data_IF_519052873036
#
_entry.id   IF_519052873036
#
_cell.length_a   1.000
_cell.length_b   1.000
_cell.length_c   1.000
_cell.angle_alpha   90.00
_cell.angle_beta   90.00
_cell.angle_gamma   90.00
#
_symmetry.space_group_name_H-M   'P 1'
#
loop_
_entity.id
_entity.type
_entity.pdbx_description
1 polymer ?
#
# COMPACT_ATOMS: atom_id res chain seq x y z
N UNK A 1 1.65 -28.13 -3.80
CA UNK A 1 1.83 -27.23 -2.86
C UNK A 1 -0.03 -28.11 -2.01
N UNK A 2 0.27 -28.17 -1.34
CA UNK A 2 -1.30 -28.26 -0.64
C UNK A 2 -1.76 -27.16 -0.51
N UNK A 3 -2.36 -26.62 -0.76
CA UNK A 3 -3.35 -25.43 -0.33
C UNK A 3 -3.66 -25.31 0.75
N UNK A 4 -3.31 -24.44 1.25
CA UNK A 4 -3.21 -23.68 2.62
C UNK A 4 -5.27 -23.91 2.71
N UNK A 5 -5.97 -24.14 3.98
CA UNK A 5 -7.27 -24.42 4.29
C UNK A 5 -7.53 -22.55 4.45
N UNK A 6 -8.72 -21.83 4.12
CA UNK A 6 -8.72 -20.80 4.33
C UNK A 6 -8.49 -20.12 5.37
N UNK A 7 -8.32 -21.47 6.95
CA UNK A 7 -8.27 -20.66 8.39
C UNK A 7 -6.62 -20.90 9.02
N UNK A 8 -6.03 -21.79 7.80
CA UNK A 8 -4.64 -21.80 7.70
C UNK A 8 -3.86 -20.37 7.35
N UNK A 9 -4.51 -19.60 6.49
CA UNK A 9 -3.75 -18.69 6.27
C UNK A 9 -4.26 -16.74 6.59
N UNK A 10 -4.95 -17.17 8.13
CA UNK A 10 -5.02 -16.26 8.63
C UNK A 10 -4.15 -16.37 10.05
N UNK A 11 -2.95 -15.74 10.92
CA UNK A 11 -2.43 -15.76 11.40
C UNK A 11 -2.21 -14.84 12.68
N UNK A 12 -2.63 -14.84 13.76
CA UNK A 12 -2.64 -14.00 14.77
C UNK A 12 -1.03 -14.33 16.12
N UNK A 13 -0.55 -13.02 15.92
CA UNK A 13 0.76 -13.78 16.32
C UNK A 13 1.03 -13.59 17.66
N UNK A 14 -0.42 -12.88 18.56
CA UNK A 14 -0.63 -12.53 20.44
C UNK A 14 -2.34 -12.66 20.29
N UNK A 15 -2.91 -13.48 20.53
CA UNK A 15 -4.78 -13.39 20.52
C UNK A 15 -5.07 -12.73 21.91
N UNK A 16 -4.17 -12.91 22.38
CA UNK A 16 -4.58 -11.87 24.12
C UNK A 16 -4.04 -10.72 24.19
N UNK A 17 -3.12 -10.06 23.42
CA UNK A 17 -2.46 -8.82 22.83
C UNK A 17 -3.73 -8.41 22.27
N UNK A 18 -4.11 -9.09 21.13
CA UNK A 18 -4.86 -8.47 19.98
C UNK A 18 -6.24 -8.02 20.57
N UNK A 19 -7.56 -8.67 21.31
CA UNK A 19 -7.91 -8.09 22.36
C UNK A 19 -7.88 -7.22 22.89
N UNK A 20 -6.83 -7.37 23.67
CA UNK A 20 -6.52 -6.14 24.57
C UNK A 20 -6.25 -4.48 23.95
N UNK A 21 -5.95 -4.74 22.44
CA UNK A 21 -5.87 -3.34 21.46
C UNK A 21 -7.08 -3.62 21.10
N UNK A 22 -8.03 -4.28 21.02
CA UNK A 22 -9.37 -3.89 20.33
C UNK A 22 -10.14 -3.31 21.30
N UNK A 23 -10.27 -3.59 22.59
CA UNK A 23 -10.85 -3.35 23.28
C UNK A 23 -10.51 -1.32 23.55
N UNK A 24 -9.12 -1.31 23.37
CA UNK A 24 -9.04 0.38 23.31
C UNK A 24 -9.40 1.02 22.45
N UNK A 25 -8.99 0.08 20.99
CA UNK A 25 -9.84 0.82 20.27
C UNK A 25 -11.28 1.22 19.98
N UNK A 26 -11.97 0.30 20.71
CA UNK A 26 -13.57 0.09 21.00
C UNK A 26 -13.62 1.42 21.73
N UNK A 27 -13.40 1.47 22.94
CA UNK A 27 -13.44 2.74 24.04
C UNK A 27 -12.62 3.72 23.08
N UNK A 28 -11.97 4.26 22.60
CA UNK A 28 -11.83 5.14 22.09
C UNK A 28 -12.64 5.88 20.89
N UNK A 29 -13.51 4.98 20.18
CA UNK A 29 -14.30 5.32 19.15
C UNK A 29 -15.82 5.25 20.01
N UNK A 30 -15.74 4.58 20.67
CA UNK A 30 -17.26 5.22 21.37
C UNK A 30 -17.14 6.62 21.89
N UNK A 31 -16.11 7.06 22.89
CA UNK A 31 -15.84 8.25 23.55
C UNK A 31 -16.46 9.72 22.50
N UNK A 32 -15.89 9.53 21.56
CA UNK A 32 -15.81 10.05 20.56
C UNK A 32 -17.52 9.87 19.31
N UNK A 33 -17.95 9.30 19.10
CA UNK A 33 -19.32 9.39 18.70
C UNK A 33 -20.20 9.88 19.62
N UNK A 34 -20.01 10.03 20.50
CA UNK A 34 -21.28 10.64 21.47
C UNK A 34 -20.60 12.65 22.20
N UNK A 35 -19.43 12.61 21.71
CA UNK A 35 -18.82 14.30 21.52
C UNK A 35 -18.61 14.78 20.48
N UNK A 36 -19.65 15.87 19.89
CA UNK A 36 -19.11 16.43 18.35
C UNK A 36 -17.68 17.22 18.66
N UNK A 37 -16.91 17.53 19.52
CA UNK A 37 -15.57 17.34 19.14
C UNK A 37 -14.93 16.41 18.15
N UNK A 38 -14.69 17.02 17.30
CA UNK A 38 -14.48 16.17 15.89
C UNK A 38 -12.92 16.03 15.99
N UNK A 39 -12.30 14.89 17.07
CA UNK A 39 -10.93 14.85 17.30
C UNK A 39 -10.71 13.41 16.81
N UNK A 40 -10.36 13.40 15.18
CA UNK A 40 -9.56 11.69 15.23
C UNK A 40 -8.89 10.97 15.96
N UNK A 41 -9.36 10.45 16.82
CA UNK A 41 -8.47 9.38 17.47
C UNK A 41 -8.21 7.76 16.57
N UNK A 42 -8.62 7.46 15.86
CA UNK A 42 -8.03 6.69 14.84
C UNK A 42 -8.13 6.61 13.81
N UNK A 43 -6.79 6.42 13.31
CA UNK A 43 -6.19 6.57 11.68
C UNK A 43 -6.16 5.09 11.19
N UNK A 44 -6.92 5.33 10.09
CA UNK A 44 -6.45 3.73 8.98
C UNK A 44 -5.46 4.60 8.54
N UNK A 45 -3.68 3.64 8.37
CA UNK A 45 -2.80 3.92 7.53
C UNK A 45 -2.91 2.40 6.42
N UNK A 46 -2.31 3.02 5.34
CA UNK A 46 -2.55 1.30 4.60
C UNK A 46 -1.39 1.53 3.55
N UNK A 47 -0.32 1.00 3.27
CA UNK A 47 0.25 0.71 2.30
C UNK A 47 -0.62 0.62 0.58
N UNK A 48 -0.03 0.92 -0.47
CA UNK A 48 -1.29 0.31 -1.36
C UNK A 48 -0.98 -0.92 -2.66
N UNK A 49 0.76 -0.57 -2.99
CA UNK A 49 1.20 -1.90 -3.78
C UNK A 49 0.89 -3.26 -3.18
N UNK A 50 0.33 -4.36 -3.61
CA UNK A 50 -0.16 -5.45 -2.74
C UNK A 50 -0.34 -5.66 -1.53
N UNK A 51 -0.65 -4.53 -0.91
CA UNK A 51 -1.75 -4.48 -0.02
C UNK A 51 -3.14 -4.19 -0.60
N UNK A 52 -3.60 -3.23 -1.33
CA UNK A 52 -5.29 -3.82 -1.95
C UNK A 52 -5.45 -4.40 -2.87
N UNK A 53 -4.20 -5.34 -3.68
CA UNK A 53 -4.66 -6.40 -4.36
C UNK A 53 -3.26 -7.38 -4.31
N UNK A 54 -3.53 -8.40 -5.58
CA UNK A 54 -2.95 -9.41 -5.01
C UNK A 54 -1.60 -9.30 -5.77
N UNK A 55 -0.16 -10.15 -5.40
CA UNK A 55 0.89 -9.66 -6.07
C UNK A 55 1.11 -11.00 -6.58
N UNK A 56 0.65 -12.25 -6.81
CA UNK A 56 0.74 -13.26 -7.33
C UNK A 56 -0.49 -13.85 -7.46
N UNK A 57 -0.70 -14.63 -8.82
CA UNK A 57 -1.63 -15.83 -9.06
C UNK A 57 -1.10 -17.14 -8.73
N UNK A 58 -1.80 -17.12 -7.82
CA UNK A 58 -1.58 -18.89 -7.18
C UNK A 58 -1.44 -20.15 -7.78
N UNK A 59 -2.41 -19.80 -8.94
CA UNK A 59 -2.55 -20.77 -10.09
C UNK A 59 -1.83 -21.18 -10.84
N UNK A 60 -1.43 -20.01 -11.57
CA UNK A 60 -0.13 -20.10 -12.31
C UNK A 60 1.16 -19.28 -12.29
N UNK A 61 0.95 -18.82 -11.00
CA UNK A 61 2.88 -18.35 -10.70
C UNK A 61 2.75 -16.88 -11.27
N UNK A 62 2.48 -16.34 -11.94
CA UNK A 62 2.08 -14.70 -12.77
C UNK A 62 1.87 -13.81 -11.48
N UNK A 63 2.62 -13.30 -12.03
CA UNK A 63 2.94 -11.65 -10.87
C UNK A 63 2.52 -10.60 -11.74
N UNK A 64 1.59 -10.09 -10.57
CA UNK A 64 0.61 -8.87 -10.73
C UNK A 64 1.11 -7.57 -10.94
N UNK A 65 0.86 -6.51 -11.79
CA UNK A 65 1.13 -5.10 -12.03
C UNK A 65 1.09 -4.60 -10.86
N UNK A 66 2.21 -3.84 -10.15
CA UNK A 66 2.16 -2.71 -9.27
C UNK A 66 2.00 -1.54 -9.83
N UNK A 67 1.40 -0.53 -9.27
CA UNK A 67 1.29 0.48 -9.26
C UNK A 67 2.49 1.39 -9.99
N UNK A 68 3.77 1.45 -9.53
CA UNK A 68 4.80 1.91 -10.03
C UNK A 68 5.30 0.98 -10.77
N UNK A 69 5.17 -0.41 -11.61
CA UNK A 69 5.17 -1.27 -12.82
C UNK A 69 4.28 -0.59 -13.61
N UNK A 70 2.83 0.01 -13.42
CA UNK A 70 2.75 0.66 -14.90
C UNK A 70 3.20 0.77 -16.07
N UNK A 71 3.95 1.66 -15.97
CA UNK A 71 4.70 2.41 -16.98
C UNK A 71 5.77 1.36 -17.63
N UNK A 72 6.09 0.09 -17.42
CA UNK A 72 6.87 -1.04 -17.13
C UNK A 72 6.10 -1.60 -19.06
N UNK A 73 5.14 -1.24 -19.16
CA UNK A 73 3.93 -2.19 -20.02
C UNK A 73 4.08 -1.50 -21.16
N UNK A 74 3.84 -2.37 -22.76
CA UNK A 74 3.82 -1.61 -24.10
C UNK A 74 2.45 -1.11 -24.32
N UNK A 75 2.38 -0.30 -23.67
CA UNK A 75 0.65 0.29 -23.90
C UNK A 75 0.51 1.69 -24.87
N UNK A 76 1.35 2.12 -25.39
CA UNK A 76 1.59 3.32 -25.89
C UNK A 76 2.89 2.78 -27.26
N UNK A 77 2.75 2.73 -28.68
CA UNK A 77 3.60 3.14 -29.83
C UNK A 77 4.62 4.14 -29.56
N UNK A 78 5.91 4.06 -30.71
CA UNK A 78 6.20 5.39 -30.46
C UNK A 78 7.33 5.60 -29.95
N UNK A 79 7.79 7.07 -29.66
CA UNK A 79 8.97 7.40 -28.36
C UNK A 79 8.47 7.01 -27.19
N UNK A 80 7.75 6.99 -26.76
CA UNK A 80 7.50 5.99 -25.48
C UNK A 80 7.56 4.63 -25.61
N UNK A 81 7.62 4.04 -26.04
CA UNK A 81 8.55 2.76 -26.16
C UNK A 81 10.22 2.88 -25.72
N UNK A 82 10.53 3.89 -25.99
CA UNK A 82 12.09 4.04 -25.89
C UNK A 82 12.52 4.18 -24.35
N UNK A 83 11.19 5.15 -23.79
CA UNK A 83 11.00 5.59 -22.24
C UNK A 83 10.72 4.14 -21.35
N UNK A 84 9.80 3.60 -21.87
CA UNK A 84 9.06 2.48 -20.91
C UNK A 84 10.66 1.29 -21.27
N UNK A 85 11.49 1.06 -22.39
CA UNK A 85 12.41 0.47 -22.44
C UNK A 85 13.66 0.45 -21.28
N UNK A 86 13.93 1.71 -21.20
CA UNK A 86 15.00 3.05 -20.33
C UNK A 86 14.38 2.47 -19.29
N UNK A 87 13.17 2.21 -18.49
CA UNK A 87 12.50 1.97 -17.70
C UNK A 87 12.78 0.89 -16.88
N UNK A 88 12.79 -0.15 -17.75
CA UNK A 88 12.62 -1.81 -17.53
C UNK A 88 14.50 -1.79 -17.35
N UNK A 89 15.40 -1.66 -17.90
CA UNK A 89 16.50 -1.44 -17.99
C UNK A 89 16.80 -0.76 -16.32
N UNK A 90 16.11 0.28 -15.69
CA UNK A 90 16.56 0.20 -14.55
C UNK A 90 16.21 -0.54 -13.52
N UNK A 91 14.60 -0.95 -13.72
CA UNK A 91 14.51 -1.90 -12.86
C UNK A 91 15.19 -3.51 -13.03
N UNK A 92 15.80 -3.71 -13.70
CA UNK A 92 16.87 -4.85 -14.10
C UNK A 92 18.21 -4.41 -12.72
N UNK A 93 18.19 -3.15 -13.24
CA UNK A 93 19.91 -2.76 -12.51
C UNK A 93 19.34 -2.69 -11.21
N UNK A 94 18.18 -2.42 -10.34
CA UNK A 94 17.75 -2.00 -8.96
C UNK A 94 17.24 -2.32 -8.28
N UNK A 95 16.11 -3.76 -8.78
CA UNK A 95 15.52 -4.71 -8.23
C UNK A 95 16.56 -5.56 -7.11
N UNK A 96 17.69 -5.94 -7.24
CA UNK A 96 18.21 -6.51 -6.58
C UNK A 96 18.17 -5.71 -4.89
N UNK A 97 18.38 -4.41 -4.81
CA UNK A 97 18.40 -3.57 -3.52
C UNK A 97 17.01 -3.39 -3.03
N UNK A 98 16.07 -4.12 -3.78
CA UNK A 98 14.75 -4.41 -3.46
C UNK A 98 14.93 -5.60 -2.27
N UNK A 99 14.61 -6.49 -3.51
CA UNK A 99 14.84 -7.80 -3.00
C UNK A 99 15.62 -8.49 -1.78
N UNK A 100 17.14 -8.04 -2.23
CA UNK A 100 18.30 -8.30 -1.53
C UNK A 100 18.48 -7.86 -0.28
N UNK A 101 17.90 -8.37 1.43
CA UNK A 101 17.94 -7.97 2.50
C UNK A 101 19.21 -7.97 3.08
N UNK A 102 20.36 -8.62 2.34
CA UNK A 102 21.12 -9.00 2.70
C UNK A 102 22.79 -8.13 2.58
N UNK A 103 22.30 -7.01 1.58
CA UNK A 103 22.73 -5.59 1.03
C UNK A 103 22.75 -4.72 2.36
N UNK A 104 23.75 -4.21 2.55
CA UNK A 104 23.86 -3.05 3.51
C UNK A 104 22.47 -2.04 3.23
N UNK A 105 21.83 -1.77 4.61
CA UNK A 105 20.85 -0.95 4.74
C UNK A 105 20.80 0.62 3.89
N UNK A 106 22.28 1.13 4.59
CA UNK A 106 22.17 2.31 4.09
C UNK A 106 22.73 2.15 2.15
N UNK A 107 23.42 1.21 2.03
CA UNK A 107 23.54 1.19 0.80
C UNK A 107 21.87 0.91 -0.05
N UNK A 108 21.64 0.20 0.19
CA UNK A 108 19.97 -0.06 -0.12
C UNK A 108 19.05 1.29 -0.51
N UNK A 109 19.17 2.20 1.06
CA UNK A 109 18.53 3.35 0.86
C UNK A 109 18.99 4.63 -0.28
N UNK A 110 20.67 4.53 -0.48
CA UNK A 110 20.34 5.12 -2.00
C UNK A 110 20.31 4.89 -3.17
N UNK A 111 20.77 3.68 -3.07
CA UNK A 111 20.20 2.98 -4.65
C UNK A 111 18.64 2.90 -4.73
N UNK A 112 18.23 2.56 -4.32
CA UNK A 112 16.74 2.48 -3.90
C UNK A 112 15.84 3.99 -4.67
N UNK A 113 16.32 5.41 -3.41
CA UNK A 113 16.10 6.75 -3.25
C UNK A 113 16.85 7.35 -5.15
N UNK A 114 18.23 6.69 -5.49
CA UNK A 114 18.44 6.94 -7.17
C UNK A 114 17.81 6.48 -8.14
N UNK A 115 17.04 5.08 -8.10
CA UNK A 115 16.50 4.52 -9.13
C UNK A 115 14.80 5.15 -8.94
N UNK A 116 14.40 5.31 -7.65
CA UNK A 116 13.50 6.24 -7.76
C UNK A 116 13.23 7.89 -8.63
N UNK A 117 14.26 8.33 -8.47
CA UNK A 117 14.38 9.51 -9.44
C UNK A 117 14.55 9.26 -10.73
N UNK A 118 15.56 8.46 -10.73
CA UNK A 118 15.47 8.20 -12.64
C UNK A 118 13.95 8.05 -12.74
N UNK A 119 13.45 6.90 -11.97
CA UNK A 119 12.32 6.54 -12.61
C UNK A 119 11.29 7.47 -12.64
N UNK A 120 10.92 8.44 -11.88
CA UNK A 120 10.44 9.23 -12.18
C UNK A 120 10.72 10.77 -12.98
N UNK A 121 12.08 10.46 -13.22
CA UNK A 121 12.20 11.48 -14.81
C UNK A 121 11.93 11.03 -15.81
N UNK A 122 11.44 9.68 -16.31
CA UNK A 122 11.52 9.28 -16.94
C UNK A 122 9.60 9.20 -17.22
N UNK A 123 8.82 9.14 -16.28
CA UNK A 123 7.62 8.95 -16.15
C UNK A 123 6.90 10.09 -16.28
N UNK A 124 7.46 11.27 -15.78
CA UNK A 124 7.19 13.46 -15.98
C UNK A 124 7.43 13.54 -17.36
N UNK A 125 7.85 12.47 -18.34
CA UNK A 125 8.20 13.14 -19.47
C UNK A 125 6.52 13.69 -20.45
N UNK A 126 6.77 14.57 -21.04
CA UNK A 126 5.28 15.15 -21.79
C UNK A 126 4.48 14.70 -22.70
N UNK A 127 5.27 13.36 -23.23
CA UNK A 127 4.83 12.19 -24.11
C UNK A 127 3.87 11.44 -23.04
N UNK A 128 3.80 11.68 -21.59
CA UNK A 128 3.10 10.84 -21.14
C UNK A 128 1.41 11.78 -20.14
N UNK A 129 1.00 12.24 -20.95
CA UNK A 129 0.09 12.89 -20.45
C UNK A 129 -1.30 12.37 -19.26
N UNK A 130 -1.98 13.40 -18.88
CA UNK A 130 -2.58 12.80 -17.80
C UNK A 130 -3.68 11.73 -18.10
N UNK A 131 -4.18 11.81 -19.48
CA UNK A 131 -5.18 10.83 -19.63
C UNK A 131 -4.42 9.23 -20.23
N UNK A 132 -3.20 9.23 -20.92
CA UNK A 132 -2.50 8.23 -21.23
C UNK A 132 -3.03 6.80 -19.70
N UNK A 133 -2.68 7.77 -18.54
CA UNK A 133 -3.05 6.91 -17.35
C UNK A 133 -4.34 6.22 -17.30
N UNK A 134 -5.12 7.22 -17.35
CA UNK A 134 -6.59 6.56 -17.05
C UNK A 134 -6.84 5.24 -18.07
N UNK A 135 -6.35 5.18 -19.12
CA UNK A 135 -6.18 4.70 -20.42
C UNK A 135 -5.22 3.00 -19.90
N UNK A 136 -4.23 3.33 -19.48
CA UNK A 136 -2.64 2.22 -19.14
C UNK A 136 -3.76 1.47 -17.92
N UNK A 137 -4.16 2.22 -17.17
CA UNK A 137 -4.97 1.46 -15.84
C UNK A 137 -5.76 0.95 -16.61
N UNK A 138 -7.01 0.92 -16.80
CA UNK A 138 -8.17 0.72 -18.01
C UNK A 138 -7.85 -0.72 -18.74
N UNK A 139 -7.06 -0.49 -19.47
CA UNK A 139 -6.45 -1.67 -20.42
C UNK A 139 -5.48 -2.73 -19.82
N UNK A 140 -5.19 -2.41 -18.79
CA UNK A 140 -4.14 -3.66 -17.50
C UNK A 140 -5.45 -4.26 -16.06
N UNK A 141 -6.29 -3.42 -16.32
CA UNK A 141 -7.72 -4.10 -15.69
C UNK A 141 -8.22 -5.23 -16.80
N UNK A 142 -8.91 -4.85 -18.13
CA UNK A 142 -9.18 -5.46 -18.88
C UNK A 142 -8.30 -6.79 -19.08
N UNK A 143 -6.96 -6.42 -19.06
CA UNK A 143 -6.13 -7.88 -19.05
C UNK A 143 -5.51 -8.54 -18.28
N UNK A 144 -6.26 -8.33 -16.94
CA UNK A 144 -6.43 -8.79 -15.85
C UNK A 144 -4.92 -9.06 -15.38
N UNK A 145 -4.22 -8.03 -15.21
CA UNK A 145 -2.90 -7.97 -14.91
C UNK A 145 -3.39 -7.33 -13.39
N UNK A 146 -4.31 -6.78 -13.26
CA UNK A 146 -4.82 -6.41 -11.75
C UNK A 146 -5.78 -6.93 -10.74
N UNK A 147 -5.87 -7.56 -10.09
CA UNK A 147 -6.42 -8.73 -9.50
C UNK A 147 -6.39 -8.07 -8.18
N UNK A 148 -7.71 -7.42 -7.72
CA UNK A 148 -8.29 -6.59 -5.78
C UNK A 148 -8.18 -7.86 -5.02
N UNK A 149 -7.98 -7.48 -3.99
CA UNK A 149 -7.99 -8.16 -3.08
C UNK A 149 -9.73 -8.79 -2.65
N UNK A 150 -10.06 -9.90 -2.20
CA UNK A 150 -11.57 -10.28 -1.86
C UNK A 150 -12.07 -9.25 -0.97
N UNK A 151 -13.12 -8.81 -0.53
CA UNK A 151 -13.95 -8.12 0.30
C UNK A 151 -13.13 -6.64 0.35
N UNK A 152 -12.00 -6.25 -0.72
CA UNK A 152 -11.63 -4.33 0.09
C UNK A 152 -12.43 -3.22 -0.57
N UNK A 153 -13.55 -3.46 -1.31
CA UNK A 153 -14.19 -2.47 -1.50
C UNK A 153 -15.24 -2.72 -0.62
N UNK A 154 -15.87 -3.40 0.65
CA UNK A 154 -16.65 -3.60 1.21
C UNK A 154 -15.81 -2.98 2.58
N UNK A 155 -14.88 -3.39 2.48
CA UNK A 155 -13.85 -3.32 4.02
C UNK A 155 -13.63 -1.73 3.98
N UNK A 156 -13.20 -0.76 2.86
CA UNK A 156 -12.91 0.68 2.61
C UNK A 156 -14.32 1.27 3.00
N UNK A 157 -15.74 1.12 2.16
CA UNK A 157 -17.16 1.35 2.41
C UNK A 157 -17.23 1.41 3.96
N UNK A 158 -17.02 0.46 4.70
CA UNK A 158 -17.29 0.57 6.36
C UNK A 158 -15.78 1.74 6.48
N UNK A 159 -14.93 1.77 6.37
CA UNK A 159 -14.37 2.64 7.17
C UNK A 159 -14.76 4.10 6.65
N UNK A 160 -15.64 4.00 5.48
CA UNK A 160 -16.11 5.39 5.41
C UNK A 160 -17.24 5.51 6.36
N UNK A 161 -18.49 4.40 6.31
CA UNK A 161 -19.38 4.67 7.11
C UNK A 161 -18.98 5.01 8.46
N UNK A 162 -18.26 4.38 8.91
CA UNK A 162 -17.51 4.58 10.33
C UNK A 162 -16.55 6.04 10.34
N UNK A 163 -16.71 6.85 9.15
CA UNK A 163 -16.03 8.16 9.07
C UNK A 163 -14.39 7.91 9.75
N UNK A 164 -14.03 6.78 9.54
CA UNK A 164 -12.84 6.84 10.07
C UNK A 164 -12.01 7.73 9.20
N UNK A 165 -10.42 8.34 9.14
CA UNK A 165 -9.78 8.76 8.77
C UNK A 165 -8.91 8.05 7.83
N UNK A 166 -8.38 7.96 6.70
CA UNK A 166 -7.94 6.84 5.94
C UNK A 166 -6.53 7.63 4.86
N UNK A 167 -5.24 7.18 5.31
CA UNK A 167 -4.05 7.67 4.76
C UNK A 167 -4.03 6.31 3.71
N UNK A 168 -3.56 6.48 2.48
CA UNK A 168 -2.70 5.90 1.87
C UNK A 168 -1.39 6.05 1.74
N UNK A 169 -0.24 5.38 2.27
CA UNK A 169 1.29 6.17 1.74
C UNK A 169 2.11 4.71 1.02
N UNK A 170 2.19 5.47 -0.07
CA UNK A 170 2.78 4.23 -1.02
C UNK A 170 3.84 5.38 -2.06
N UNK A 171 5.26 4.43 -2.70
CA UNK A 171 6.41 4.63 -3.43
C UNK A 171 5.49 5.22 -4.63
N UNK A 172 4.57 4.71 -5.21
CA UNK A 172 3.51 4.91 -6.25
C UNK A 172 3.44 6.42 -6.50
N UNK A 173 2.80 6.46 -7.56
CA UNK A 173 2.67 7.68 -8.03
C UNK A 173 0.87 7.82 -8.05
N UNK A 174 0.50 8.90 -7.52
CA UNK A 174 -1.23 9.27 -6.99
C UNK A 174 -2.31 9.04 -7.91
N UNK A 175 -1.72 10.01 -8.88
CA UNK A 175 -2.71 9.61 -10.11
C UNK A 175 -2.81 7.93 -10.64
N UNK A 176 -1.97 7.72 -10.50
CA UNK A 176 -2.20 6.11 -10.99
C UNK A 176 -3.26 5.10 -9.77
N UNK A 177 -2.64 5.45 -8.58
CA UNK A 177 -3.55 5.01 -7.42
C UNK A 177 -4.87 5.52 -7.34
N UNK A 178 -4.91 6.61 -7.08
CA UNK A 178 -6.23 7.33 -7.66
C UNK A 178 -7.40 6.65 -8.78
N UNK A 179 -6.97 5.94 -9.81
CA UNK A 179 -7.70 5.51 -10.84
C UNK A 179 -7.67 3.68 -10.80
N UNK A 180 -6.63 3.17 -9.79
CA UNK A 180 -6.76 2.08 -9.34
C UNK A 180 -7.79 2.06 -8.61
N UNK A 181 -8.27 3.35 -7.34
CA UNK A 181 -9.27 3.31 -6.42
C UNK A 181 -10.74 3.05 -7.36
N UNK A 182 -10.67 3.76 -8.38
CA UNK A 182 -11.87 4.26 -9.10
C UNK A 182 -12.42 3.01 -9.82
N UNK A 183 -11.56 1.78 -10.35
CA UNK A 183 -12.09 0.43 -10.55
C UNK A 183 -12.97 -0.06 -9.73
N UNK A 184 -12.64 -0.01 -8.39
CA UNK A 184 -13.22 -0.64 -7.05
C UNK A 184 -14.27 0.17 -6.74
N UNK A 185 -14.86 0.84 -7.50
CA UNK A 185 -16.00 1.38 -7.06
C UNK A 185 -16.84 1.59 -6.25
N UNK A 186 -15.89 1.85 -5.02
CA UNK A 186 -15.83 2.17 -3.44
C UNK A 186 -16.67 3.54 -3.45
N UNK A 187 -18.33 3.01 -2.60
CA UNK A 187 -19.04 4.18 -2.50
C UNK A 187 -19.08 5.04 -1.28
N UNK A 188 -18.75 6.23 -2.10
CA UNK A 188 -18.53 7.34 -0.77
C UNK A 188 -16.80 7.94 -1.20
N UNK A 189 -16.41 7.11 -2.17
CA UNK A 189 -15.02 7.39 -1.98
C UNK A 189 -14.52 8.80 -2.66
N UNK A 190 -15.24 9.59 -3.42
CA UNK A 190 -15.01 10.62 -4.71
C UNK A 190 -15.53 11.65 -3.52
N UNK A 191 -16.18 11.58 -2.42
CA UNK A 191 -16.77 12.31 -1.39
C UNK A 191 -15.78 12.42 -0.45
N UNK A 192 -15.21 11.67 -0.05
CA UNK A 192 -14.17 11.33 0.74
C UNK A 192 -13.27 12.15 0.84
N UNK A 193 -12.42 11.82 -0.40
CA UNK A 193 -11.22 12.36 -0.91
C UNK A 193 -11.53 13.95 -0.96
N UNK A 194 -12.88 14.29 -1.50
CA UNK A 194 -12.73 15.89 -1.44
C UNK A 194 -13.15 16.36 -0.11
N UNK A 195 -13.66 15.76 1.06
CA UNK A 195 -13.62 16.23 2.05
C UNK A 195 -12.37 16.43 2.87
N UNK A 196 -11.49 15.47 2.23
CA UNK A 196 -9.79 15.34 2.90
C UNK A 196 -9.78 14.54 3.93
N UNK A 197 -10.83 13.33 4.12
CA UNK A 197 -10.86 12.38 4.84
C UNK A 197 -10.04 10.91 4.76
N UNK A 198 -9.61 10.80 3.05
CA UNK A 198 -9.29 10.30 2.38
C UNK A 198 -7.75 10.90 1.85
N UNK A 199 -6.41 10.60 2.41
CA UNK A 199 -5.18 11.42 1.77
C UNK A 199 -4.18 10.41 1.45
N UNK A 200 -3.03 11.08 0.35
CA UNK A 200 -1.99 10.07 0.12
C UNK A 200 -0.70 11.27 0.38
N UNK A 201 0.12 10.07 1.01
CA UNK A 201 1.76 10.06 0.96
C UNK A 201 2.23 9.68 -0.23
N UNK A 202 2.65 9.83 -1.45
CA UNK A 202 3.11 9.20 -2.61
C UNK A 202 3.74 10.27 -3.71
N UNK A 203 4.28 9.93 -4.42
CA UNK A 203 4.77 10.31 -5.67
C UNK A 203 3.90 11.36 -6.68
N UNK A 204 3.95 12.38 -6.85
CA UNK A 204 2.71 13.13 -7.63
C UNK A 204 3.49 13.78 -8.69
N UNK A 205 2.89 13.50 -10.28
CA UNK A 205 3.02 13.79 -11.35
C UNK A 205 2.71 15.16 -11.66
N UNK A 206 2.99 16.39 -12.59
CA UNK A 206 2.43 17.68 -12.39
C UNK A 206 1.95 17.77 -13.80
N UNK A 207 0.90 18.42 -14.26
CA UNK A 207 0.41 18.25 -15.71
C UNK A 207 -0.12 19.75 -15.75
N UNK A 208 0.33 20.24 -17.14
CA UNK A 208 -0.54 21.70 -17.69
C UNK A 208 -1.97 21.57 -17.82
N UNK A 209 -2.60 22.04 -17.32
CA UNK A 209 -4.04 22.15 -17.72
C UNK A 209 -4.65 22.35 -19.26
N UNK A 210 -3.77 23.30 -19.86
CA UNK A 210 -4.17 23.28 -21.01
C UNK A 210 -3.49 22.47 -22.29
N UNK A 211 -2.20 21.82 -21.57
CA UNK A 211 -1.68 20.80 -22.64
C UNK A 211 -2.21 19.26 -22.34
N UNK A 212 -2.28 19.02 -21.15
CA UNK A 212 -2.59 17.43 -20.39
C UNK A 212 -1.14 17.15 -20.46
N UNK A 213 0.29 17.72 -20.77
CA UNK A 213 1.11 17.45 -20.99
C UNK A 213 1.95 17.10 -19.33
N UNK A 214 2.46 16.10 -18.98
CA UNK A 214 3.36 16.32 -17.61
C UNK A 214 4.52 17.22 -17.67
N UNK A 215 4.55 17.98 -16.65
CA UNK A 215 5.19 19.32 -16.53
C UNK A 215 6.41 19.13 -15.27
N UNK A 216 6.82 17.91 -14.72
CA UNK A 216 7.00 17.04 -13.86
C UNK A 216 6.59 16.47 -12.51
N UNK A 217 7.54 16.26 -11.70
CA UNK A 217 6.84 15.85 -10.28
C UNK A 217 7.04 16.44 -8.59
N UNK A 218 6.63 16.18 -7.35
CA UNK A 218 7.26 16.44 -6.68
C UNK A 218 8.69 16.59 -6.02
N UNK A 219 9.31 17.04 -5.79
CA UNK A 219 10.76 17.21 -5.56
C UNK A 219 10.66 16.45 -4.37
N UNK A 220 9.90 15.98 -3.63
CA UNK A 220 10.11 15.20 -2.20
C UNK A 220 9.37 13.83 -2.13
N UNK A 221 10.97 13.09 -3.19
CA UNK A 221 10.60 11.75 -3.86
C UNK A 221 9.98 10.58 -2.34
N UNK A 222 9.10 9.76 -2.65
CA UNK A 222 8.29 8.84 -1.52
C UNK A 222 8.85 7.53 -1.69
N UNK A 223 9.37 7.03 -1.00
CA UNK A 223 9.76 5.56 -1.51
C UNK A 223 9.85 5.13 0.08
N UNK A 224 10.25 3.36 0.22
CA UNK A 224 10.32 2.43 1.31
C UNK A 224 10.78 3.01 2.49
N UNK A 225 12.11 3.29 2.70
CA UNK A 225 12.70 3.74 3.83
C UNK A 225 12.61 5.20 4.49
N UNK A 226 11.70 5.83 3.61
CA UNK A 226 11.55 7.26 4.04
C UNK A 226 9.69 7.92 4.38
N UNK A 227 9.30 6.60 4.13
CA UNK A 227 7.84 6.62 4.53
C UNK A 227 7.47 7.74 5.83
N UNK A 228 7.94 7.21 7.14
CA UNK A 228 8.35 7.26 8.26
C UNK A 228 8.11 9.19 8.40
N UNK A 229 9.16 9.93 8.15
CA UNK A 229 9.24 11.37 7.68
C UNK A 229 8.13 11.81 7.65
N UNK A 230 7.34 11.16 6.11
CA UNK A 230 6.04 12.11 5.42
C UNK A 230 5.08 11.48 6.74
N UNK A 231 4.99 10.47 6.98
CA UNK A 231 3.96 10.07 8.06
C UNK A 231 3.56 10.79 9.49
N UNK A 232 4.96 11.04 9.71
CA UNK A 232 4.85 11.84 11.23
C UNK A 232 4.50 12.93 10.65
N UNK A 233 5.14 14.29 9.86
CA UNK A 233 4.75 15.20 9.47
C UNK A 233 2.84 15.58 9.25
N UNK A 234 2.79 14.88 8.67
CA UNK A 234 1.08 14.66 7.75
C UNK A 234 0.55 14.55 9.18
N UNK A 235 0.77 13.17 10.34
CA UNK A 235 -0.22 13.55 11.01
C UNK A 235 -0.42 14.08 12.17
N UNK A 236 1.11 14.59 12.69
CA UNK A 236 1.03 15.96 13.06
C UNK A 236 0.21 17.35 12.77
N UNK A 237 0.38 17.43 11.78
CA UNK A 237 -0.31 18.93 11.15
C UNK A 237 -1.57 18.17 10.96
N UNK A 238 -2.48 17.32 10.52
CA UNK A 238 -3.57 17.03 10.10
C UNK A 238 -4.37 16.17 11.29
N UNK A 239 -3.95 15.50 11.88
CA UNK A 239 -4.51 14.60 13.12
C UNK A 239 -3.35 14.46 14.50
N UNK A 240 -3.58 15.73 14.98
CA UNK A 240 -2.81 15.75 16.02
C UNK A 240 -3.14 15.31 17.57
N UNK A 241 -4.68 14.93 17.37
CA UNK A 241 -5.22 13.97 18.68
C UNK A 241 -5.22 12.55 18.25
N UNK A 242 -4.63 11.43 16.93
CA UNK A 242 -4.76 10.05 16.85
C UNK A 242 -4.13 9.80 17.96
N UNK A 243 -4.34 8.71 18.37
CA UNK A 243 -4.09 8.02 19.92
C UNK A 243 -4.09 6.23 19.05
N UNK A 244 -4.92 5.91 18.60
CA UNK A 244 -4.83 4.92 17.91
C UNK A 244 -4.92 4.92 16.05
N UNK A 245 -3.84 3.44 16.35
CA UNK A 245 -3.51 3.49 14.23
C UNK A 245 -3.50 2.00 13.98
N UNK A 246 -5.01 1.75 12.72
CA UNK A 246 -4.98 0.48 11.83
C UNK A 246 -3.58 0.09 10.93
N UNK A 247 -2.75 0.11 10.73
CA UNK A 247 -1.69 0.05 9.62
C UNK A 247 -1.57 -1.45 8.96
N UNK A 248 -1.80 -0.95 7.93
CA UNK A 248 -1.66 -2.45 6.52
C UNK A 248 -0.81 -2.22 5.95
N UNK A 249 0.04 -3.40 5.65
CA UNK A 249 1.32 -3.61 4.52
C UNK A 249 1.46 -4.71 4.50
N UNK A 250 2.13 -4.72 2.91
CA UNK A 250 2.66 -6.30 2.89
C UNK A 250 4.58 -5.98 2.97
N UNK A 251 4.86 -5.43 3.35
CA UNK A 251 6.34 -5.25 3.66
C UNK A 251 6.48 -4.50 5.47
N UNK A 252 7.60 -5.06 6.03
CA UNK A 252 8.14 -4.35 7.18
C UNK A 252 8.24 -2.49 7.46
N UNK A 253 8.59 -2.27 6.48
CA UNK A 253 8.26 -1.18 6.11
C UNK A 253 7.39 -0.12 6.05
N UNK A 254 6.27 -0.66 6.13
CA UNK A 254 4.88 0.06 5.78
C UNK A 254 4.48 -0.11 7.43
N UNK A 255 4.81 -0.92 8.40
CA UNK A 255 4.72 -0.66 9.41
C UNK A 255 5.58 0.12 10.09
N UNK A 256 7.22 0.29 9.62
CA UNK A 256 7.83 1.34 10.10
C UNK A 256 7.49 2.69 9.76
N UNK A 257 6.51 2.88 8.86
CA UNK A 257 6.33 4.25 8.60
C UNK A 257 5.63 5.05 9.68
N UNK A 258 4.95 4.82 10.48
CA UNK A 258 4.03 5.27 12.06
C UNK A 258 5.46 5.22 12.80
N UNK A 259 6.60 4.58 13.09
CA UNK A 259 7.02 4.51 14.10
C UNK A 259 7.45 5.44 14.86
N UNK A 260 7.55 6.76 13.59
CA UNK A 260 7.77 7.93 14.63
C UNK A 260 6.54 8.87 15.36
N UNK A 261 5.50 8.35 15.64
CA UNK A 261 4.56 8.92 15.90
C UNK A 261 4.74 8.29 17.38
N UNK A 262 5.65 7.48 18.04
CA UNK A 262 5.79 7.75 19.59
C UNK A 262 4.36 6.83 19.85
N UNK A 263 3.78 5.66 19.31
CA UNK A 263 2.84 5.29 19.78
C UNK A 263 2.82 3.95 20.70
N UNK A 264 1.91 3.92 21.56
CA UNK A 264 2.70 2.04 21.67
C UNK A 264 1.90 1.35 21.50
N UNK A 265 2.90 0.61 20.71
CA UNK A 265 2.91 -0.60 19.82
C UNK A 265 1.88 -1.86 20.35
N UNK A 266 1.96 -2.00 21.76
CA UNK A 266 1.45 -2.95 22.47
C UNK A 266 -0.06 -2.54 22.59
N UNK A 267 -0.77 -1.56 22.46
CA UNK A 267 -1.94 -0.67 22.82
C UNK A 267 -2.82 -0.45 21.94
N UNK A 268 -1.77 0.72 21.23
CA UNK A 268 -2.63 1.58 20.23
C UNK A 268 -2.31 1.51 18.61
N UNK A 269 -1.40 0.18 18.32
CA UNK A 269 -1.52 -0.26 16.18
C UNK A 269 -1.62 -1.43 17.01
N UNK A 270 -2.82 -1.76 15.70
CA UNK A 270 -3.45 -2.69 15.12
C UNK A 270 -3.19 -2.78 13.99
N UNK A 271 -1.56 -3.71 13.74
CA UNK A 271 -0.55 -4.34 12.53
C UNK A 271 -1.23 -5.25 11.96
N UNK A 272 -1.97 -5.15 10.63
CA UNK A 272 -2.28 -6.16 9.40
C UNK A 272 -1.40 -6.62 8.72
N UNK A 273 -0.33 -7.41 8.34
CA UNK A 273 0.67 -7.77 6.98
C UNK A 273 0.09 -8.49 6.33
N UNK A 274 0.03 -8.68 4.94
CA UNK A 274 -0.25 -9.43 3.62
C UNK A 274 1.17 -10.30 3.14
N UNK A 275 1.42 -11.26 3.78
CA UNK A 275 2.50 -12.04 3.35
C UNK A 275 2.27 -12.71 2.44
N UNK A 276 3.57 -12.80 1.30
CA UNK A 276 3.39 -13.14 0.29
C UNK A 276 4.02 -14.70 -0.11
N UNK A 277 3.90 -15.67 0.12
CA UNK A 277 4.79 -16.43 -0.53
C UNK A 277 5.12 -17.25 -1.83
N UNK A 278 6.22 -17.17 -2.27
CA UNK A 278 6.71 -16.74 -3.31
C UNK A 278 6.27 -18.77 -3.71
N UNK A 279 5.49 -18.49 -5.12
CA UNK A 279 4.91 -19.66 -6.05
C UNK A 279 6.20 -20.24 -6.33
N UNK A 280 6.42 -21.45 -6.17
CA UNK A 280 7.05 -22.78 -6.78
C UNK A 280 7.52 -22.60 -7.61
N UNK A 281 6.79 -22.63 -8.69
CA UNK A 281 7.05 -22.11 -10.01
C UNK A 281 8.49 -20.86 -10.12
N UNK A 282 8.49 -19.73 -9.26
CA UNK A 282 8.92 -18.51 -9.28
C UNK A 282 10.69 -18.39 -8.28
N UNK A 283 10.95 -20.04 -8.33
CA UNK A 283 12.09 -20.31 -7.48
C UNK A 283 13.16 -19.99 -8.40
N UNK A 284 13.59 -18.70 -8.40
CA UNK A 284 14.98 -18.25 -9.04
C UNK A 284 15.65 -19.01 -7.86
N UNK A 285 16.22 -19.32 -8.28
CA UNK A 285 17.29 -20.29 -7.84
C UNK A 285 18.46 -19.51 -7.16
N UNK A 286 18.56 -17.87 -7.35
CA UNK A 286 19.26 -16.68 -6.83
C UNK A 286 18.39 -16.14 -5.31
N UNK A 287 17.54 -16.28 -5.28
CA UNK A 287 16.57 -16.04 -4.00
C UNK A 287 15.50 -17.16 -3.43
N UNK A 288 16.42 -17.87 -1.98
CA UNK A 288 16.20 -18.67 -1.86
C UNK A 288 15.40 -17.87 -0.79
N UNK A 289 14.00 -17.48 -1.09
CA UNK A 289 13.23 -16.73 0.40
C UNK A 289 12.79 -18.06 0.85
N UNK A 290 12.90 -17.88 2.28
CA UNK A 290 12.30 -18.94 3.41
C UNK A 290 11.03 -18.39 3.99
N UNK A 291 10.11 -19.05 3.34
CA UNK A 291 8.72 -18.21 3.05
C UNK A 291 8.69 -18.70 4.84
N UNK A 292 9.01 -19.50 5.92
CA UNK A 292 9.18 -20.03 7.50
C UNK A 292 9.36 -18.71 7.70
N UNK A 293 10.38 -18.51 7.70
CA UNK A 293 11.36 -17.59 8.21
C UNK A 293 10.57 -15.83 8.07
N UNK A 294 10.38 -15.37 6.56
CA UNK A 294 9.44 -14.66 6.89
C UNK A 294 8.34 -14.64 6.97
N UNK A 295 7.41 -15.80 7.55
CA UNK A 295 6.36 -15.47 8.73
C UNK A 295 6.95 -15.16 9.78
N UNK A 296 8.18 -15.52 10.47
CA UNK A 296 8.41 -15.55 12.05
C UNK A 296 8.40 -14.16 11.73
N UNK A 297 9.36 -13.79 11.07
CA UNK A 297 9.90 -12.07 11.06
C UNK A 297 8.74 -11.17 11.59
N UNK A 298 7.27 -11.62 10.20
CA UNK A 298 6.16 -11.04 9.84
C UNK A 298 5.34 -10.57 11.52
N UNK A 299 5.37 -12.22 12.35
CA UNK A 299 4.81 -12.15 13.76
C UNK A 299 5.67 -11.43 14.49
N UNK A 300 6.61 -10.90 14.44
CA UNK A 300 7.19 -9.74 15.26
C UNK A 300 6.74 -8.71 14.94
N UNK A 301 6.44 -8.10 13.64
CA UNK A 301 5.60 -7.09 13.64
C UNK A 301 4.29 -6.10 13.77
N UNK A 302 3.92 -7.92 12.90
CA UNK A 302 2.05 -7.19 12.34
C UNK A 302 1.49 -8.26 13.74
N UNK A 303 0.55 -7.85 14.27
CA UNK A 303 -0.56 -8.68 14.72
C UNK A 303 -1.42 -9.74 14.08
N UNK A 304 -2.23 -9.31 13.10
CA UNK A 304 -2.42 -10.30 12.03
C UNK A 304 -1.90 -10.50 11.19
N UNK A 305 -1.33 -12.14 10.28
CA UNK A 305 -0.65 -12.15 9.06
C UNK A 305 -1.90 -12.62 8.30
N UNK A 306 -2.12 -11.94 7.23
CA UNK A 306 -3.01 -12.66 6.24
C UNK A 306 -2.20 -13.33 5.21
N UNK A 307 -1.94 -14.49 4.26
CA UNK A 307 -1.46 -15.21 3.61
C UNK A 307 -1.70 -15.58 2.44
N UNK A 308 -0.54 -15.49 1.56
CA UNK A 308 -0.97 -15.73 0.07
C UNK A 308 -2.20 -14.67 -0.76
N UNK A 309 -2.77 -15.31 -1.45
CA UNK A 309 -4.35 -14.35 -1.99
C UNK A 309 -5.40 -14.52 -0.79
N UNK A 310 -5.23 -14.27 0.62
CA UNK A 310 -5.83 -13.72 1.32
C UNK A 310 -6.37 -12.33 1.48
N UNK A 311 -7.62 -12.19 1.50
CA UNK A 311 -8.11 -11.02 1.55
C UNK A 311 -8.65 -10.43 3.10
N UNK A 312 -9.78 -9.38 2.29
CA UNK A 312 -9.86 -8.41 3.60
C UNK A 312 -11.07 -9.08 4.57
N UNK A 313 -11.62 -9.73 4.39
CA UNK A 313 -12.83 -10.70 5.14
C UNK A 313 -12.74 -10.51 6.38
N UNK A 314 -11.08 -11.05 7.43
CA UNK A 314 -10.82 -10.72 8.60
C UNK A 314 -10.44 -8.92 9.23
N UNK A 315 -9.99 -8.18 8.21
CA UNK A 315 -9.64 -6.82 8.35
C UNK A 315 -11.10 -6.50 8.39
N UNK A 316 -12.63 -6.88 7.67
CA UNK A 316 -13.82 -6.51 7.68
C UNK A 316 -14.31 -6.75 8.95
N UNK A 317 -14.15 -8.07 9.44
CA UNK A 317 -14.66 -8.22 10.37
C UNK A 317 -14.07 -7.52 12.24
N UNK A 318 -12.72 -7.44 11.71
CA UNK A 318 -12.06 -6.62 12.62
C UNK A 318 -12.67 -5.42 13.13
N UNK A 319 -13.16 -4.41 11.79
CA UNK A 319 -14.45 -3.25 12.14
C UNK A 319 -15.69 -3.57 12.71
N UNK A 320 -15.80 -4.71 13.25
CA UNK A 320 -16.76 -4.98 13.89
C UNK A 320 -17.12 -4.33 15.63
N UNK A 321 -15.55 -4.14 15.95
CA UNK A 321 -15.68 -3.45 17.11
C UNK A 321 -16.20 -2.45 17.48
N UNK A 322 -16.17 -1.66 16.25
CA UNK A 322 -16.91 0.02 16.66
C UNK A 322 -18.60 -0.29 16.31
N UNK A 323 -19.03 -1.71 16.02
CA UNK A 323 -20.61 -1.74 15.91
C UNK A 323 -21.19 -1.55 17.88
N UNK A 324 -22.38 -0.66 17.52
CA UNK A 324 -22.93 -0.63 18.91
C UNK A 324 -23.57 -1.90 19.37
#
# INVERSE_FOLDING_TARGET
MEYLDSKDKIIISNPDVLEQKKEIFRKSYTYHSDNDSKKDKILFVSDFDYTLFNKYNYSNGDKYISSFGMYNQEVFGGDQEKLIQQRRKLHDIYLKYEEDVTIDENIRKEKLLEWNIKALNIMAHPDFPLDSIKKMVELKNDSKFINFKKNVCEFYEKLIELNIPILIVSGGIKQIIIEFLKLLNIKGLEEYIKKGRLSFISNELFFDENTNKCVGYNKNVIYGFNKSDYVEKFVHEKYPNVENIFVFGDLDTDYKSIEKLNLDKNKNIIGVGFLYYYPEEIKDEKFQIDNNKQLERYKGIFDINLLMDEGYDYPKELLNIFKK
#
